data_IF_638156082166
#
_entry.id   IF_638156082166
#
_cell.length_a   1.000
_cell.length_b   1.000
_cell.length_c   1.000
_cell.angle_alpha   90.00
_cell.angle_beta   90.00
_cell.angle_gamma   90.00
#
_symmetry.space_group_name_H-M   'P 1'
#
loop_
_entity.id
_entity.type
_entity.pdbx_description
1 polymer ?
#
# COMPACT_ATOMS: atom_id res chain seq x y z
N UNK A 1 -45.17 -36.02 60.26
CA UNK A 1 -44.56 -34.71 59.64
C UNK A 1 -44.59 -35.15 58.30
N UNK A 2 -45.66 -34.71 57.30
CA UNK A 2 -45.85 -34.07 56.24
C UNK A 2 -44.54 -33.67 55.71
N UNK A 3 -43.39 -34.27 54.03
CA UNK A 3 -43.17 -32.73 53.54
C UNK A 3 -42.67 -33.51 52.27
N UNK A 4 -43.46 -33.63 51.18
CA UNK A 4 -43.30 -34.03 49.83
C UNK A 4 -42.09 -32.95 49.84
N UNK A 5 -40.91 -33.28 48.53
CA UNK A 5 -40.37 -32.42 48.11
C UNK A 5 -40.82 -32.50 46.52
N UNK A 6 -41.28 -31.05 46.21
CA UNK A 6 -41.36 -31.13 44.66
C UNK A 6 -40.69 -31.60 43.56
N UNK A 7 -41.14 -31.88 42.45
CA UNK A 7 -40.40 -31.83 41.42
C UNK A 7 -40.03 -30.40 40.46
N UNK A 8 -38.85 -30.52 39.95
CA UNK A 8 -38.37 -28.86 39.32
C UNK A 8 -38.34 -29.42 37.85
N UNK A 9 -39.21 -28.40 37.30
CA UNK A 9 -39.54 -28.74 36.12
C UNK A 9 -38.12 -27.91 35.39
N UNK A 10 -37.75 -28.57 34.18
CA UNK A 10 -36.93 -27.79 33.54
C UNK A 10 -37.01 -27.30 32.19
N UNK A 11 -37.36 -25.73 32.67
CA UNK A 11 -37.68 -24.85 31.44
C UNK A 11 -36.61 -24.52 30.23
N UNK A 12 -36.83 -25.07 29.55
CA UNK A 12 -36.22 -24.78 28.45
C UNK A 12 -36.29 -23.55 27.73
N UNK A 13 -35.18 -22.59 28.23
CA UNK A 13 -35.31 -20.83 27.87
C UNK A 13 -34.68 -21.45 27.07
N UNK A 14 -35.23 -21.32 25.74
CA UNK A 14 -35.11 -20.73 24.20
C UNK A 14 -34.49 -19.36 24.45
N UNK A 15 -33.09 -18.89 24.33
CA UNK A 15 -32.36 -17.74 25.10
C UNK A 15 -32.10 -17.46 22.95
N UNK A 16 -33.02 -16.02 22.57
CA UNK A 16 -32.87 -15.39 21.18
C UNK A 16 -31.56 -15.34 20.93
N UNK A 17 -30.94 -15.98 19.73
CA UNK A 17 -30.19 -15.35 18.82
C UNK A 17 -29.87 -13.76 19.20
N UNK A 18 -28.77 -13.46 19.55
CA UNK A 18 -27.84 -12.59 19.27
C UNK A 18 -26.44 -12.88 19.14
N UNK A 19 -26.16 -13.42 18.06
CA UNK A 19 -24.94 -13.02 17.38
C UNK A 19 -24.28 -11.99 17.47
N UNK A 20 -23.38 -11.86 18.64
CA UNK A 20 -22.90 -10.78 18.93
C UNK A 20 -21.36 -11.16 17.75
N UNK A 21 -21.66 -10.79 16.74
CA UNK A 21 -20.31 -10.18 16.01
C UNK A 21 -19.09 -10.61 16.40
N UNK A 22 -18.03 -11.19 16.88
CA UNK A 22 -16.82 -10.90 17.50
C UNK A 22 -15.84 -11.33 16.26
N UNK A 23 -15.52 -9.35 15.75
CA UNK A 23 -14.71 -10.02 14.80
C UNK A 23 -13.31 -10.64 14.97
N UNK A 24 -13.64 -11.73 14.13
CA UNK A 24 -12.53 -13.05 14.33
C UNK A 24 -10.92 -12.73 13.80
N UNK A 25 -10.66 -11.39 13.79
CA UNK A 25 -9.44 -11.17 13.42
C UNK A 25 -8.66 -10.86 14.05
N UNK A 26 -8.60 -11.34 15.59
CA UNK A 26 -7.49 -11.44 16.79
C UNK A 26 -7.56 -12.83 17.65
N UNK A 27 -8.54 -13.73 16.56
CA UNK A 27 -8.38 -15.49 17.67
C UNK A 27 -7.02 -16.00 16.75
N UNK A 28 -6.16 -16.43 17.85
CA UNK A 28 -5.31 -17.34 17.26
C UNK A 28 -5.94 -18.65 16.51
N UNK A 29 -7.06 -19.33 17.34
CA UNK A 29 -7.25 -20.40 16.59
C UNK A 29 -8.53 -19.98 15.39
N UNK A 30 -8.51 -18.68 15.12
CA UNK A 30 -9.23 -18.68 13.32
C UNK A 30 -8.21 -17.99 12.27
N UNK A 31 -7.18 -17.93 12.79
CA UNK A 31 -5.61 -18.11 12.18
C UNK A 31 -5.65 -19.68 11.51
N UNK A 32 -6.61 -20.99 11.67
CA UNK A 32 -6.43 -21.97 11.55
C UNK A 32 -7.83 -21.91 10.21
N UNK A 33 -8.45 -21.36 10.70
CA UNK A 33 -9.69 -21.26 9.42
C UNK A 33 -9.27 -20.84 7.81
N UNK A 34 -9.52 -21.96 6.96
CA UNK A 34 -9.27 -22.37 5.82
C UNK A 34 -9.35 -21.28 4.69
N UNK A 35 -10.43 -20.69 4.93
CA UNK A 35 -11.07 -19.33 4.33
C UNK A 35 -12.43 -18.86 5.00
N UNK A 36 -12.56 -17.51 4.96
CA UNK A 36 -13.67 -16.79 5.84
C UNK A 36 -13.80 -16.29 4.54
N UNK A 37 -14.84 -15.32 4.69
CA UNK A 37 -15.33 -14.52 3.29
C UNK A 37 -16.11 -12.98 4.44
N UNK A 38 -15.74 -11.66 4.43
CA UNK A 38 -16.30 -10.63 5.22
C UNK A 38 -17.85 -10.54 4.73
N UNK A 39 -18.51 -10.24 6.20
CA UNK A 39 -20.02 -10.43 5.41
C UNK A 39 -20.97 -9.20 5.22
N UNK A 40 -19.91 -8.03 5.34
CA UNK A 40 -20.55 -6.88 5.05
C UNK A 40 -19.09 -5.92 4.40
N UNK A 41 -19.57 -4.76 3.88
CA UNK A 41 -18.71 -3.83 3.44
C UNK A 41 -17.39 -3.07 5.04
N UNK A 42 -16.47 -3.25 4.84
CA UNK A 42 -15.46 -2.78 5.91
C UNK A 42 -14.28 -1.46 4.96
N UNK A 43 -14.87 -0.39 5.84
CA UNK A 43 -13.67 0.66 5.68
C UNK A 43 -12.91 0.30 6.51
N UNK A 44 -11.75 0.39 5.78
CA UNK A 44 -10.29 0.42 6.36
C UNK A 44 -9.26 1.19 6.03
N UNK A 45 -8.07 1.54 6.36
CA UNK A 45 -6.99 2.67 6.24
C UNK A 45 -5.50 1.57 6.14
N UNK A 46 -4.85 2.23 5.08
CA UNK A 46 -3.62 1.76 4.84
C UNK A 46 -2.19 2.09 6.08
N UNK A 47 -2.07 0.92 6.73
CA UNK A 47 -0.44 1.22 7.39
C UNK A 47 0.36 0.96 6.76
N UNK A 48 0.75 0.20 5.93
CA UNK A 48 1.75 0.33 5.53
C UNK A 48 2.22 -0.73 3.72
N UNK A 49 2.99 -0.66 3.17
CA UNK A 49 2.54 -1.23 1.63
C UNK A 49 4.36 -1.47 1.90
N UNK A 50 4.34 -2.91 1.39
CA UNK A 50 5.44 -4.06 0.90
C UNK A 50 5.41 -4.35 -0.74
N UNK A 51 6.56 -4.34 -1.38
CA UNK A 51 6.46 -5.08 -2.64
C UNK A 51 7.70 -5.94 -2.04
N UNK A 52 6.58 -7.16 -2.55
CA UNK A 52 7.34 -8.88 -2.05
C UNK A 52 8.13 -9.29 -3.16
N UNK A 53 7.46 -8.84 -4.46
CA UNK A 53 8.23 -9.40 -5.78
C UNK A 53 9.79 -8.92 -5.69
N UNK A 54 10.32 -8.26 -5.36
CA UNK A 54 11.74 -7.02 -4.86
C UNK A 54 12.46 -7.70 -3.84
N UNK A 55 13.96 -7.89 -3.76
CA UNK A 55 14.24 -8.07 -2.71
C UNK A 55 14.50 -7.30 -1.96
N UNK A 56 14.77 -7.46 -0.39
CA UNK A 56 15.34 -6.70 0.47
C UNK A 56 15.90 -5.96 0.61
N UNK A 57 17.30 -6.73 -0.19
CA UNK A 57 18.33 -6.18 -0.51
C UNK A 57 18.39 -4.82 -1.29
N UNK A 58 17.81 -5.10 -2.87
CA UNK A 58 17.31 -4.44 -3.78
C UNK A 58 16.80 -3.40 -3.39
N UNK A 59 15.60 -3.57 -2.47
CA UNK A 59 15.32 -1.81 -2.30
C UNK A 59 16.12 -1.20 -1.37
N UNK A 60 17.21 -1.92 -0.41
CA UNK A 60 18.07 -1.21 0.09
C UNK A 60 19.13 -0.20 -0.41
N UNK A 61 19.50 -0.49 -1.62
CA UNK A 61 20.57 -0.68 -2.68
C UNK A 61 19.91 0.60 -3.47
N UNK A 62 18.68 0.65 -3.78
CA UNK A 62 18.18 1.74 -4.78
C UNK A 62 18.39 2.64 -3.45
N UNK A 63 17.61 2.70 -2.70
CA UNK A 63 17.66 3.78 -1.28
C UNK A 63 18.45 4.07 -1.30
N UNK A 64 19.52 3.23 -0.94
CA UNK A 64 21.16 4.10 -1.02
C UNK A 64 21.59 5.00 -2.00
N UNK A 65 21.64 4.23 -2.74
CA UNK A 65 21.79 4.68 -4.44
C UNK A 65 21.31 6.15 -4.35
N UNK A 66 19.98 6.50 -4.36
CA UNK A 66 19.11 7.65 -4.34
C UNK A 66 19.88 8.98 -3.28
N UNK A 67 20.18 8.16 -2.17
CA UNK A 67 20.68 9.03 -1.10
C UNK A 67 21.80 9.28 -1.21
N UNK A 68 22.82 9.15 -2.30
CA UNK A 68 24.20 9.10 -2.86
C UNK A 68 23.67 10.31 -3.75
N UNK A 69 22.57 10.61 -4.18
CA UNK A 69 22.44 11.36 -5.69
C UNK A 69 22.98 10.83 -6.95
N UNK A 70 22.98 9.14 -6.99
CA UNK A 70 23.54 7.92 -7.80
C UNK A 70 21.72 7.84 -8.51
N UNK A 71 21.28 8.33 -9.88
CA UNK A 71 20.19 7.68 -10.42
C UNK A 71 20.55 6.89 -11.69
N UNK A 72 20.20 5.76 -11.79
CA UNK A 72 20.27 4.63 -12.86
C UNK A 72 19.09 4.69 -13.66
N UNK A 73 19.45 5.75 -14.91
CA UNK A 73 18.53 5.57 -16.00
C UNK A 73 19.01 4.33 -16.74
N UNK A 74 18.51 2.82 -16.33
CA UNK A 74 19.07 2.58 -17.68
C UNK A 74 20.24 1.79 -16.91
N UNK A 75 21.22 1.68 -17.83
CA UNK A 75 23.22 1.27 -17.68
C UNK A 75 23.92 2.15 -17.70
N UNK A 76 23.28 3.26 -17.14
CA UNK A 76 23.88 4.63 -16.76
C UNK A 76 23.51 5.43 -15.49
N UNK A 77 24.70 5.50 -14.76
CA UNK A 77 24.67 5.85 -13.30
C UNK A 77 24.75 7.94 -13.60
N UNK A 78 23.74 8.52 -13.18
CA UNK A 78 23.85 9.68 -13.53
C UNK A 78 24.13 10.01 -11.93
N UNK A 79 25.45 11.07 -12.08
CA UNK A 79 25.51 11.62 -10.74
C UNK A 79 24.34 13.08 -11.11
N UNK A 80 23.96 13.28 -9.73
CA UNK A 80 23.17 15.30 -10.26
C UNK A 80 24.17 15.81 -8.87
N UNK A 81 25.13 16.41 -9.85
CA UNK A 81 25.59 17.62 -8.90
C UNK A 81 24.64 18.57 -8.84
N UNK A 82 24.72 19.32 -7.21
CA UNK A 82 23.87 20.41 -6.85
C UNK A 82 24.13 21.82 -7.10
N UNK A 83 24.30 22.13 -8.76
CA UNK A 83 24.28 23.56 -9.17
C UNK A 83 24.48 23.74 -10.47
N UNK A 84 23.05 24.09 -10.62
CA UNK A 84 22.11 24.98 -11.90
C UNK A 84 21.24 25.58 -11.30
N UNK A 85 20.99 26.00 -10.65
CA UNK A 85 19.82 27.16 -10.71
C UNK A 85 20.38 28.38 -10.65
N UNK A 86 19.68 28.96 -11.80
CA UNK A 86 19.91 30.86 -12.01
C UNK A 86 21.40 31.42 -13.06
N UNK A 87 21.50 31.94 -14.03
CA UNK A 87 21.01 33.33 -14.51
C UNK A 87 21.05 33.57 -15.71
N UNK A 88 20.12 34.12 -16.19
CA UNK A 88 19.65 34.92 -17.20
C UNK A 88 20.42 35.95 -18.12
N UNK A 89 21.23 36.08 -18.97
CA UNK A 89 21.93 36.71 -19.66
C UNK A 89 21.69 36.81 -21.02
N UNK A 90 20.50 37.80 -21.33
CA UNK A 90 20.15 37.88 -23.10
C UNK A 90 21.72 38.51 -23.93
N UNK A 91 22.08 37.66 -24.46
CA UNK A 91 23.26 38.05 -25.76
C UNK A 91 22.67 37.65 -27.10
N UNK A 92 22.84 39.18 -27.77
CA UNK A 92 21.54 39.57 -29.26
C UNK A 92 22.97 39.45 -29.96
N UNK A 93 22.99 39.03 -31.29
CA UNK A 93 23.97 38.83 -32.72
C UNK A 93 23.57 37.58 -33.21
N UNK A 94 23.38 37.22 -34.04
CA UNK A 94 22.88 37.69 -35.51
C UNK A 94 23.93 36.78 -36.19
N UNK A 95 23.21 35.99 -37.57
CA UNK A 95 24.16 35.25 -38.52
C UNK A 95 23.31 34.05 -38.82
N UNK A 96 22.59 34.08 -39.99
CA UNK A 96 22.57 33.07 -41.57
C UNK A 96 21.59 32.05 -41.15
N UNK A 97 20.42 31.78 -41.95
CA UNK A 97 19.47 31.29 -42.25
C UNK A 97 20.06 29.64 -42.79
N UNK A 98 19.25 28.47 -42.46
CA UNK A 98 19.31 27.45 -43.46
C UNK A 98 17.44 26.65 -42.86
N UNK A 99 16.39 26.90 -43.32
CA UNK A 99 15.15 26.73 -42.98
C UNK A 99 14.96 24.79 -43.44
N UNK A 100 14.51 24.29 -41.87
CA UNK A 100 14.21 23.54 -42.68
C UNK A 100 12.66 23.09 -41.27
N UNK A 101 11.37 23.23 -41.96
CA UNK A 101 10.30 23.25 -41.56
C UNK A 101 10.11 21.56 -41.20
N UNK A 102 9.91 21.28 -40.26
CA UNK A 102 8.71 20.68 -39.54
C UNK A 102 8.15 20.89 -38.60
N UNK A 103 6.88 21.51 -38.94
CA UNK A 103 5.66 21.69 -38.04
C UNK A 103 4.96 19.98 -38.22
N UNK A 104 4.90 19.15 -36.47
CA UNK A 104 4.27 18.30 -36.49
C UNK A 104 3.77 18.32 -34.95
N UNK A 105 2.81 18.96 -34.62
CA UNK A 105 1.57 18.90 -34.19
C UNK A 105 2.23 18.47 -32.02
N UNK A 106 2.43 19.63 -31.58
CA UNK A 106 2.61 19.46 -29.89
C UNK A 106 1.02 19.87 -29.47
N UNK A 107 -0.02 18.67 -29.62
CA UNK A 107 -0.56 18.67 -29.29
C UNK A 107 -1.18 16.99 -28.67
N UNK A 108 -1.54 16.31 -27.91
CA UNK A 108 -1.72 14.69 -27.09
C UNK A 108 -0.63 14.23 -26.99
N UNK A 109 -0.11 15.11 -25.68
CA UNK A 109 0.52 14.28 -24.40
C UNK A 109 0.27 14.95 -23.28
N UNK A 110 -0.65 15.46 -23.12
CA UNK A 110 -0.99 15.70 -22.18
C UNK A 110 -2.37 15.15 -21.78
N UNK A 111 -2.45 14.22 -21.34
CA UNK A 111 -3.67 13.38 -20.56
C UNK A 111 -3.34 11.75 -20.75
N UNK A 112 -2.58 11.59 -19.12
CA UNK A 112 -3.13 10.65 -17.99
C UNK A 112 -2.04 11.16 -16.50
N UNK A 113 -2.59 12.40 -16.49
CA UNK A 113 -2.52 12.84 -15.25
C UNK A 113 -3.33 12.42 -14.54
N UNK A 114 -4.06 11.05 -14.26
CA UNK A 114 -5.05 10.90 -13.04
C UNK A 114 -4.50 10.93 -11.68
N UNK A 115 -5.11 11.72 -11.04
CA UNK A 115 -4.92 11.26 -9.49
C UNK A 115 -3.85 12.34 -9.39
N UNK A 116 -3.85 13.72 -9.62
CA UNK A 116 -3.29 14.49 -7.99
C UNK A 116 -3.49 14.89 -7.02
N UNK A 117 -3.38 14.31 -6.46
CA UNK A 117 -4.06 14.55 -4.93
C UNK A 117 -2.84 14.47 -3.85
N UNK A 118 -2.42 15.80 -4.09
CA UNK A 118 -1.16 15.58 -2.83
C UNK A 118 0.02 15.58 -3.30
N UNK A 119 0.66 17.23 -3.33
CA UNK A 119 2.24 17.69 -4.29
C UNK A 119 3.24 17.29 -3.22
N UNK A 120 3.25 15.56 -2.58
CA UNK A 120 4.36 15.27 -1.91
C UNK A 120 5.16 14.29 -3.57
N UNK A 121 6.75 14.71 -3.17
CA UNK A 121 7.53 13.29 -3.81
C UNK A 121 7.12 11.98 -3.60
N UNK A 122 6.87 11.46 -4.64
CA UNK A 122 6.08 9.67 -4.35
C UNK A 122 8.04 9.08 -3.79
N UNK A 123 8.17 8.30 -2.79
CA UNK A 123 8.67 7.94 -2.59
C UNK A 123 9.41 6.89 -3.68
N UNK A 124 10.97 7.13 -3.32
CA UNK A 124 11.76 6.52 -4.08
C UNK A 124 11.35 4.73 -3.59
N UNK A 125 11.29 3.83 -5.15
CA UNK A 125 10.83 2.60 -5.10
C UNK A 125 11.40 1.73 -6.11
N UNK A 126 11.56 0.55 -5.66
CA UNK A 126 12.08 -0.16 -7.19
C UNK A 126 10.74 -0.11 -7.90
N UNK A 127 10.88 -0.09 -9.12
CA UNK A 127 10.11 -0.56 -10.16
C UNK A 127 9.30 -1.62 -10.16
N UNK A 128 8.04 -1.89 -9.64
CA UNK A 128 6.89 -2.99 -9.62
C UNK A 128 7.06 -3.61 -11.00
N UNK A 129 7.20 -4.49 -11.49
CA UNK A 129 7.01 -5.49 -12.71
C UNK A 129 5.38 -5.69 -12.91
N UNK A 130 4.95 -5.89 -13.52
CA UNK A 130 4.02 -6.10 -14.07
C UNK A 130 2.83 -6.88 -13.48
N UNK A 131 4.08 -7.76 -12.91
CA UNK A 131 3.28 -9.24 -11.92
C UNK A 131 3.51 -8.89 -10.77
N UNK A 132 4.21 -7.65 -10.01
CA UNK A 132 4.77 -7.71 -9.05
C UNK A 132 3.59 -7.59 -7.76
N UNK A 133 3.63 -8.28 -6.78
CA UNK A 133 2.72 -8.57 -5.60
C UNK A 133 3.35 -7.55 -4.71
N UNK A 134 2.09 -6.94 -4.02
CA UNK A 134 2.23 -6.50 -2.94
C UNK A 134 1.50 -6.93 -2.04
N UNK A 135 2.16 -6.59 -0.51
CA UNK A 135 1.77 -6.40 0.99
C UNK A 135 1.22 -5.41 1.65
N UNK A 136 0.19 -5.18 2.22
CA UNK A 136 -0.69 -4.30 2.87
C UNK A 136 -0.81 -4.45 4.39
N UNK A 137 -0.29 -3.81 5.09
CA UNK A 137 -1.06 -3.20 6.64
C UNK A 137 -2.21 -2.63 6.50
N UNK A 138 -3.15 -3.02 6.56
CA UNK A 138 -4.94 -2.62 6.59
C UNK A 138 -5.42 -2.37 8.05
N UNK A 139 -6.05 -1.34 8.89
CA UNK A 139 -6.20 -0.72 9.84
C UNK A 139 -8.19 -0.80 9.92
N UNK A 140 -8.74 -1.48 10.92
CA UNK A 140 -10.14 -0.77 10.73
C UNK A 140 -10.67 0.56 11.59
N UNK A 141 -11.53 0.66 11.53
CA UNK A 141 -12.43 1.98 12.54
C UNK A 141 -12.28 1.12 14.08
N UNK A 142 -12.26 0.03 14.68
CA UNK A 142 -11.66 -0.37 16.28
C UNK A 142 -10.23 -0.10 16.20
N UNK A 143 -9.55 -0.33 15.36
CA UNK A 143 -7.92 -0.24 15.45
C UNK A 143 -7.46 -1.71 15.03
N UNK A 144 -7.55 -2.66 14.73
CA UNK A 144 -7.76 -4.33 14.06
C UNK A 144 -6.74 -3.96 13.23
N UNK A 145 -5.56 -4.82 13.03
CA UNK A 145 -4.41 -4.67 12.04
C UNK A 145 -4.84 -5.65 11.82
N UNK A 146 -4.66 -5.83 10.09
CA UNK A 146 -4.67 -7.25 8.90
C UNK A 146 -3.60 -7.30 8.17
N UNK A 147 -2.96 -8.17 7.70
CA UNK A 147 -2.03 -8.02 6.83
C UNK A 147 -3.17 -8.73 5.24
N UNK A 148 -3.07 -7.53 4.27
CA UNK A 148 -3.48 -8.06 2.89
C UNK A 148 -2.16 -8.52 2.12
N UNK A 149 -2.71 -8.97 1.39
CA UNK A 149 -1.81 -9.50 -0.03
C UNK A 149 -2.14 -9.27 -1.69
N UNK A 150 -1.74 -9.00 -2.15
CA UNK A 150 -2.82 -8.47 -3.74
C UNK A 150 -2.62 -9.70 -4.61
N UNK A 151 -4.19 -10.23 -4.52
CA UNK A 151 -4.30 -11.59 -5.21
C UNK A 151 -4.30 -11.39 -6.75
N UNK A 152 -4.95 -10.71 -6.63
CA UNK A 152 -5.11 -10.25 -8.38
C UNK A 152 -4.36 -8.95 -8.44
N UNK A 153 -4.10 -8.11 -9.67
CA UNK A 153 -3.65 -6.98 -9.90
C UNK A 153 -4.37 -5.60 -9.51
N UNK A 154 -4.05 -5.02 -8.76
CA UNK A 154 -4.68 -3.53 -8.39
C UNK A 154 -3.89 -2.40 -9.18
N UNK A 155 -4.29 -1.73 -10.26
CA UNK A 155 -3.18 -0.88 -10.27
C UNK A 155 -2.60 0.28 -9.46
N UNK A 156 -3.78 0.76 -8.37
CA UNK A 156 -3.42 1.70 -7.89
C UNK A 156 -2.66 1.29 -6.29
N UNK A 157 -2.47 -0.25 -6.33
CA UNK A 157 -1.80 -0.54 -4.87
C UNK A 157 -0.30 -0.88 -5.67
N UNK A 158 0.88 0.24 -5.09
CA UNK A 158 2.07 0.13 -5.12
C UNK A 158 3.24 0.50 -3.95
N UNK A 159 3.66 0.31 -4.00
CA UNK A 159 4.99 1.44 -3.53
C UNK A 159 5.60 2.47 -4.03
N UNK A 160 4.73 3.49 -3.36
CA UNK A 160 4.95 4.89 -4.74
C UNK A 160 3.60 5.27 -5.26
N UNK A 161 2.90 4.18 -5.28
CA UNK A 161 1.30 4.60 -5.80
C UNK A 161 0.24 4.96 -4.54
N UNK A 162 0.72 3.75 -3.73
CA UNK A 162 -0.51 3.79 -2.48
C UNK A 162 -0.35 4.74 -1.25
N UNK A 163 -1.14 5.61 -0.69
CA UNK A 163 -0.67 6.97 0.40
C UNK A 163 -0.46 5.80 1.67
N UNK A 164 0.48 6.24 2.60
CA UNK A 164 -0.36 5.79 3.94
C UNK A 164 -1.39 6.78 4.79
N UNK A 165 -2.06 5.94 5.33
CA UNK A 165 -3.24 6.46 5.85
C UNK A 165 -4.83 6.82 4.53
N UNK A 166 -4.43 6.29 3.41
CA UNK A 166 -5.06 5.91 2.31
C UNK A 166 -6.66 4.85 2.40
N UNK A 167 -7.92 5.66 2.68
CA UNK A 167 -9.02 4.95 2.99
C UNK A 167 -9.51 3.89 1.89
N UNK A 168 -9.75 2.86 2.21
CA UNK A 168 -10.12 1.52 1.45
C UNK A 168 -11.74 1.02 2.02
N UNK A 169 -12.15 -0.06 0.95
CA UNK A 169 -13.36 -0.55 1.18
C UNK A 169 -12.99 -1.99 1.01
N UNK A 170 -13.17 -2.79 1.84
CA UNK A 170 -13.40 -4.36 1.51
C UNK A 170 -15.08 -4.46 1.13
N UNK A 171 -15.13 -5.01 0.27
CA UNK A 171 -16.59 -5.49 -0.10
C UNK A 171 -17.21 -6.58 0.68
N UNK A 172 -18.76 -6.90 0.99
CA UNK A 172 -18.93 -8.07 1.26
C UNK A 172 -18.45 -8.99 0.54
N UNK A 173 -17.63 -10.35 1.02
CA UNK A 173 -17.45 -11.35 -0.21
C UNK A 173 -16.50 -10.93 -0.28
N UNK A 174 -15.19 -10.30 0.03
CA UNK A 174 -13.79 -10.88 0.10
C UNK A 174 -13.49 -11.37 1.16
N UNK A 175 -12.24 -12.30 0.40
CA UNK A 175 -11.83 -13.66 1.17
C UNK A 175 -10.56 -12.92 2.43
N UNK A 176 -10.81 -13.58 3.12
CA UNK A 176 -9.66 -13.79 4.20
C UNK A 176 -9.24 -15.41 4.26
N UNK A 177 -7.90 -15.68 4.28
CA UNK A 177 -7.25 -16.77 4.29
C UNK A 177 -6.17 -17.09 5.04
N UNK A 178 -5.94 -17.67 6.05
CA UNK A 178 -4.95 -17.72 7.28
C UNK A 178 -4.17 -16.26 7.72
N UNK A 179 -5.34 -15.93 8.17
CA UNK A 179 -5.27 -14.71 8.72
C UNK A 179 -4.65 -12.82 7.59
N UNK A 180 -4.29 -13.45 6.35
CA UNK A 180 -4.32 -12.65 5.42
C UNK A 180 -5.76 -12.28 4.51
N UNK A 181 -6.07 -10.68 4.48
CA UNK A 181 -7.25 -10.70 3.19
C UNK A 181 -6.23 -10.55 1.81
N UNK A 182 -7.92 -11.57 1.23
CA UNK A 182 -6.54 -11.87 -0.55
C UNK A 182 -7.33 -10.56 -1.28
N UNK A 183 -6.53 -9.45 -1.56
CA UNK A 183 -6.96 -8.28 -2.54
C UNK A 183 -7.44 -8.94 -4.01
N UNK A 184 -8.57 -8.49 -4.74
CA UNK A 184 -9.00 -8.32 -5.71
C UNK A 184 -9.46 -7.64 -5.99
N UNK A 185 -9.25 -6.69 -7.89
CA UNK A 185 -10.18 -5.27 -7.97
C UNK A 185 -11.28 -5.71 -7.90
N UNK A 186 -11.98 -6.77 -7.83
CA UNK A 186 -13.89 -7.14 -7.88
C UNK A 186 -14.40 -6.32 -6.53
N UNK A 187 -13.30 -6.71 -5.28
CA UNK A 187 -14.04 -6.66 -3.59
C UNK A 187 -12.95 -6.02 -3.13
N UNK A 188 -12.03 -4.58 -3.53
CA UNK A 188 -11.83 -3.81 -2.89
C UNK A 188 -11.73 -2.55 -3.51
N UNK A 189 -12.11 -1.73 -3.06
CA UNK A 189 -12.49 -0.36 -3.72
C UNK A 189 -11.62 0.65 -3.01
N UNK A 190 -10.48 1.39 -3.31
CA UNK A 190 -9.40 2.64 -2.92
C UNK A 190 -10.04 3.67 -3.22
N UNK A 191 -10.62 4.36 -1.55
CA UNK A 191 -11.24 5.42 -2.06
C UNK A 191 -10.28 6.94 -1.71
N UNK A 192 -8.88 6.44 -1.40
CA UNK A 192 -8.15 7.62 -1.62
C UNK A 192 -7.86 8.54 -0.16
N UNK A 193 -7.31 9.58 -0.46
CA UNK A 193 -6.92 10.38 0.86
C UNK A 193 -5.02 10.08 0.71
N UNK A 194 -4.49 10.84 1.97
CA UNK A 194 -3.43 10.56 2.68
C UNK A 194 -3.06 10.95 4.13
N UNK A 195 -2.72 10.39 4.86
CA UNK A 195 -2.15 10.89 6.75
C UNK A 195 -1.09 11.56 6.19
N UNK A 196 -0.44 12.61 6.43
CA UNK A 196 0.80 13.22 5.72
C UNK A 196 1.36 13.15 7.09
N UNK A 197 1.24 13.21 8.28
CA UNK A 197 2.63 12.76 9.47
C UNK A 197 3.06 11.34 9.30
N UNK A 198 1.96 10.66 9.34
CA UNK A 198 1.96 9.22 8.48
C UNK A 198 2.62 8.43 7.45
N UNK A 199 2.31 9.31 6.69
CA UNK A 199 3.12 9.06 5.08
C UNK A 199 4.79 9.32 4.77
N UNK A 200 4.85 10.77 5.84
CA UNK A 200 5.84 11.01 5.68
C UNK A 200 6.83 10.15 6.56
N UNK A 201 6.49 10.25 8.45
CA UNK A 201 6.95 9.16 9.35
C UNK A 201 7.45 7.91 8.17
N UNK A 202 6.42 7.05 7.48
CA UNK A 202 6.45 6.06 6.89
C UNK A 202 7.89 6.27 5.95
N UNK A 203 8.00 7.24 5.06
CA UNK A 203 8.76 7.56 3.60
C UNK A 203 10.57 7.33 4.75
N UNK A 204 10.82 8.02 5.77
CA UNK A 204 11.81 8.48 6.41
C UNK A 204 12.33 7.16 7.17
N UNK A 205 11.32 6.30 7.58
CA UNK A 205 11.78 5.29 8.14
C UNK A 205 11.65 4.24 7.44
N UNK A 206 11.84 3.90 6.52
CA UNK A 206 11.34 3.09 5.10
C UNK A 206 13.02 2.15 4.82
N UNK A 207 14.25 2.96 4.94
CA UNK A 207 15.64 2.60 4.54
C UNK A 207 15.88 1.95 5.85
N UNK A 208 15.74 2.12 6.98
CA UNK A 208 16.22 1.98 8.42
C UNK A 208 15.29 0.23 8.66
N UNK A 209 14.00 0.14 8.15
CA UNK A 209 12.64 -0.96 8.53
C UNK A 209 13.69 -1.65 7.59
N UNK A 210 13.97 -1.52 6.26
CA UNK A 210 14.64 -2.49 5.44
C UNK A 210 15.70 -2.86 5.64
N UNK A 211 16.66 -2.08 6.04
CA UNK A 211 17.80 -2.70 6.63
C UNK A 211 17.96 -3.64 8.29
N UNK A 212 16.75 -3.49 8.99
CA UNK A 212 16.80 -4.06 10.17
C UNK A 212 16.29 -5.30 9.85
N UNK A 213 15.37 -5.78 8.79
CA UNK A 213 14.82 -6.66 8.30
C UNK A 213 15.80 -7.51 7.38
N UNK A 214 16.58 -7.00 6.36
CA UNK A 214 17.60 -7.64 6.09
C UNK A 214 18.77 -8.30 6.97
N UNK A 215 19.15 -7.46 8.16
CA UNK A 215 20.30 -8.00 9.30
C UNK A 215 19.61 -9.17 9.99
N UNK A 216 17.83 -9.36 10.32
CA UNK A 216 17.67 -10.22 11.31
C UNK A 216 17.68 -11.64 10.57
N UNK A 217 17.70 -12.09 8.75
CA UNK A 217 17.43 -13.01 7.84
C UNK A 217 18.82 -13.82 7.46
N UNK A 218 19.99 -13.05 8.57
CA UNK A 218 21.68 -13.37 8.51
C UNK A 218 21.39 -15.09 9.67
N UNK A 219 21.84 -16.07 8.80
CA UNK A 219 21.81 -17.21 10.14
C UNK A 219 23.11 -16.80 10.46
N UNK A 220 22.95 -16.59 12.29
CA UNK A 220 24.15 -16.80 13.05
C UNK A 220 25.16 -17.83 12.98
#
# INVERSE_FOLDING_TARGET
>A
MLATLPASSSSSSSSSTTTTTSNNTNNPSAASAKEVRIPRDVHVQVLDVENLSASRWEQVEELEAVARGERTRGRQVVRVTADDDDDNSNGVVDGTAASQTQTQTTAMAQARTANAGGGGAAPPAVAAGPNATHRLVLQDHQGNRVYAVELRRVDRIAVGKTNIGEKMVLRAGTVISRGSVLLTPETCTILGGKVEAWHEAWIQGRLARLKEAVGGDRPR
#
